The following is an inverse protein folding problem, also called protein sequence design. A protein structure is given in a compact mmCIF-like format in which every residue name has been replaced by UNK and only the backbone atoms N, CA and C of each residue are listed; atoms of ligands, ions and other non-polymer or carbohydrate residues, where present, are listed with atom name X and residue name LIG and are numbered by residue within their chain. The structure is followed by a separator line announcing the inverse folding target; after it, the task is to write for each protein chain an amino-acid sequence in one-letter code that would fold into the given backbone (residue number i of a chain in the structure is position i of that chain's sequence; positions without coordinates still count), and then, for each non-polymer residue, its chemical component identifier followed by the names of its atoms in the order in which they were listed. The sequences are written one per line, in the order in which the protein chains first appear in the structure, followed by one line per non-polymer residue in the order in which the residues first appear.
data_IF_495574324295
#
_entry.id   IF_495574324295
#
_cell.length_a   1.000
_cell.length_b   1.000
_cell.length_c   1.000
_cell.angle_alpha   90.00
_cell.angle_beta   90.00
_cell.angle_gamma   90.00
#
_symmetry.space_group_name_H-M   'P 1'
#
loop_
_entity.id
_entity.type
_entity.pdbx_description
1 polymer ?
#
# COMPACT_ATOMS: atom_id res chain seq x y z
N UNK A 1 -6.86 48.77 -79.44
CA UNK A 1 -7.40 47.25 -79.26
C UNK A 1 -6.36 46.55 -78.55
N UNK A 2 -6.37 46.42 -77.16
CA UNK A 2 -5.04 45.65 -76.83
C UNK A 2 -6.02 44.33 -75.89
N UNK A 3 -5.72 43.48 -76.10
CA UNK A 3 -6.60 42.22 -75.85
C UNK A 3 -5.44 41.63 -74.21
N UNK A 4 -5.91 41.97 -73.50
CA UNK A 4 -5.61 41.37 -72.13
C UNK A 4 -6.74 40.01 -71.81
N UNK A 5 -5.50 38.98 -72.07
CA UNK A 5 -5.69 37.46 -72.00
C UNK A 5 -5.85 37.19 -70.49
N UNK A 6 -6.27 35.97 -69.90
CA UNK A 6 -6.52 36.07 -68.44
C UNK A 6 -5.80 35.27 -67.28
N UNK A 7 -5.56 36.06 -66.07
CA UNK A 7 -5.14 35.45 -64.96
C UNK A 7 -5.76 33.69 -64.12
N UNK A 8 -6.13 33.31 -65.74
CA UNK A 8 -7.04 32.04 -64.58
C UNK A 8 -6.01 31.07 -64.59
N UNK A 9 -4.64 30.60 -65.19
CA UNK A 9 -4.46 29.23 -65.14
C UNK A 9 -3.81 29.29 -63.82
N UNK A 10 -3.12 30.15 -63.06
CA UNK A 10 -2.13 30.49 -62.31
C UNK A 10 -3.12 29.95 -60.86
N UNK A 11 -3.95 30.18 -60.41
CA UNK A 11 -5.06 30.09 -59.25
C UNK A 11 -5.46 28.60 -59.56
N UNK A 12 -5.29 27.60 -60.49
CA UNK A 12 -5.52 26.29 -61.07
C UNK A 12 -4.67 25.76 -60.34
N UNK A 13 -3.49 25.70 -60.79
CA UNK A 13 -2.21 24.96 -60.39
C UNK A 13 -1.85 24.99 -58.83
N UNK A 14 -1.84 26.27 -57.87
CA UNK A 14 -1.78 26.46 -56.62
C UNK A 14 -3.13 25.16 -55.50
N UNK A 15 -4.26 25.35 -56.32
CA UNK A 15 -5.43 25.19 -55.70
C UNK A 15 -5.33 23.31 -55.82
N UNK A 16 -4.27 23.31 -57.26
CA UNK A 16 -4.03 21.24 -57.53
C UNK A 16 -3.28 20.56 -56.54
N UNK A 17 -1.99 21.50 -56.22
CA UNK A 17 -1.33 21.64 -55.61
C UNK A 17 -1.62 21.12 -53.89
N UNK A 18 -2.46 22.50 -53.52
CA UNK A 18 -3.49 22.17 -52.01
C UNK A 18 -3.84 20.86 -52.08
N UNK A 19 -4.97 20.45 -53.12
CA UNK A 19 -5.19 19.23 -53.41
C UNK A 19 -4.44 18.24 -52.82
N UNK A 20 -3.15 17.63 -53.76
CA UNK A 20 -2.24 16.88 -53.55
C UNK A 20 -1.95 16.97 -52.15
N UNK A 21 -1.49 17.65 -51.63
CA UNK A 21 -0.51 18.15 -50.45
C UNK A 21 -1.77 17.47 -49.30
N UNK A 22 -2.68 18.03 -49.46
CA UNK A 22 -3.96 17.07 -48.61
C UNK A 22 -3.75 15.99 -48.31
N UNK A 23 -4.31 15.27 -49.79
CA UNK A 23 -4.44 14.23 -49.62
C UNK A 23 -3.29 13.16 -49.31
N UNK A 24 -1.73 13.63 -49.51
CA UNK A 24 -1.10 13.15 -48.89
C UNK A 24 -0.72 12.91 -47.44
N UNK A 25 -1.22 14.13 -46.99
CA UNK A 25 -1.04 14.41 -45.42
C UNK A 25 -1.96 13.21 -44.96
N UNK A 26 -3.49 13.35 -45.78
CA UNK A 26 -4.49 12.30 -44.82
C UNK A 26 -3.88 11.25 -45.33
N UNK A 27 -3.29 10.29 -46.19
CA UNK A 27 -2.55 8.92 -46.36
C UNK A 27 -1.39 8.96 -45.14
N UNK A 28 -0.49 9.69 -45.15
CA UNK A 28 0.20 9.30 -44.29
C UNK A 28 -0.80 9.31 -42.78
N UNK A 29 -1.36 10.42 -42.31
CA UNK A 29 -1.73 9.96 -41.10
C UNK A 29 -3.05 8.72 -41.04
N UNK A 30 -3.04 8.37 -42.15
CA UNK A 30 -3.97 6.87 -42.15
C UNK A 30 -3.34 5.77 -42.05
N UNK A 31 -2.21 5.60 -42.43
CA UNK A 31 -0.84 4.60 -42.27
C UNK A 31 -0.31 4.94 -41.26
N UNK A 32 0.05 6.11 -40.50
CA UNK A 32 0.22 6.37 -38.90
C UNK A 32 -0.90 5.31 -38.06
N UNK A 33 -2.27 5.48 -38.25
CA UNK A 33 -3.04 5.27 -37.54
C UNK A 33 -3.25 3.70 -37.82
N UNK A 34 -2.76 2.84 -39.09
CA UNK A 34 -2.78 2.01 -39.59
C UNK A 34 -1.67 1.30 -38.10
N UNK A 35 -0.64 1.85 -39.12
CA UNK A 35 0.73 1.08 -38.24
C UNK A 35 0.23 1.01 -36.25
N UNK A 36 -0.28 1.99 -36.08
CA UNK A 36 -0.74 2.35 -34.34
C UNK A 36 -1.58 1.16 -34.02
N UNK A 37 -2.49 0.67 -34.86
CA UNK A 37 -3.40 -0.35 -34.66
C UNK A 37 -3.13 -1.69 -34.77
N UNK A 38 -2.05 -1.82 -35.98
CA UNK A 38 -1.14 -3.29 -36.67
C UNK A 38 -0.39 -3.26 -34.57
N UNK A 39 0.50 -2.30 -34.35
CA UNK A 39 1.32 -2.96 -32.78
C UNK A 39 0.48 -2.77 -31.66
N UNK A 40 -0.34 -1.65 -31.77
CA UNK A 40 -1.30 -2.39 -30.35
C UNK A 40 -2.34 -3.17 -30.84
N UNK A 41 -2.60 -3.85 -31.24
CA UNK A 41 -3.31 -5.45 -31.60
C UNK A 41 -2.55 -6.32 -31.36
N UNK A 42 -0.78 -6.11 -32.09
CA UNK A 42 -0.07 -7.31 -31.96
C UNK A 42 0.60 -7.26 -30.21
N UNK A 43 0.96 -6.31 -29.62
CA UNK A 43 0.98 -6.07 -28.09
C UNK A 43 0.28 -6.76 -27.51
N UNK A 44 -1.53 -6.06 -27.58
CA UNK A 44 -2.40 -6.75 -27.11
C UNK A 44 -2.86 -8.42 -27.63
N UNK A 45 -2.31 -9.08 -28.64
CA UNK A 45 -2.95 -10.18 -28.85
C UNK A 45 -1.39 -10.94 -28.50
N UNK A 46 0.00 -10.45 -28.51
CA UNK A 46 0.90 -10.95 -27.54
C UNK A 46 0.62 -11.03 -25.74
N UNK A 47 0.02 -9.83 -25.36
CA UNK A 47 -0.93 -10.01 -23.81
C UNK A 47 -1.82 -10.97 -23.61
N UNK A 48 -2.90 -11.42 -24.43
CA UNK A 48 -4.53 -12.36 -24.21
C UNK A 48 -3.38 -13.41 -24.50
N UNK A 49 -2.52 -14.04 -25.81
CA UNK A 49 -1.96 -15.20 -25.90
C UNK A 49 -1.08 -15.71 -24.84
N UNK A 50 -0.49 -14.75 -24.52
CA UNK A 50 0.25 -15.00 -23.08
C UNK A 50 0.10 -15.59 -21.61
N UNK A 51 -1.21 -15.24 -21.62
CA UNK A 51 -2.46 -15.33 -20.39
C UNK A 51 -2.21 -14.16 -19.18
N UNK A 52 -2.23 -12.91 -20.03
CA UNK A 52 -2.02 -11.98 -19.62
C UNK A 52 -3.42 -11.86 -18.76
N UNK A 53 -3.63 -12.26 -17.56
CA UNK A 53 -3.72 -11.99 -16.14
C UNK A 53 -2.56 -10.85 -15.85
N UNK A 54 -3.02 -9.92 -15.50
CA UNK A 54 -2.58 -9.02 -14.31
C UNK A 54 -2.00 -10.01 -13.41
N UNK A 55 -1.17 -10.97 -13.38
CA UNK A 55 -0.56 -11.11 -11.84
C UNK A 55 -0.04 -10.34 -11.35
N UNK A 56 -0.82 -9.63 -10.39
CA UNK A 56 0.26 -8.96 -9.90
C UNK A 56 1.25 -9.96 -9.23
N UNK A 57 2.45 -9.78 -9.13
CA UNK A 57 3.20 -10.63 -8.90
C UNK A 57 2.84 -11.27 -7.25
N UNK A 58 1.91 -12.36 -7.20
CA UNK A 58 2.17 -13.02 -6.62
C UNK A 58 3.59 -13.63 -5.79
N UNK A 59 3.67 -12.29 -5.09
CA UNK A 59 4.66 -12.51 -3.99
C UNK A 59 4.04 -14.08 -3.53
N UNK A 60 5.05 -14.96 -3.76
CA UNK A 60 4.83 -16.58 -3.34
C UNK A 60 4.85 -16.66 -1.86
N UNK A 61 3.61 -15.84 -0.91
CA UNK A 61 4.07 -15.58 0.87
C UNK A 61 2.53 -16.69 0.73
N UNK A 62 2.50 -17.92 0.47
CA UNK A 62 1.62 -18.43 0.84
C UNK A 62 1.07 -18.56 2.53
N UNK A 63 0.69 -17.19 3.10
CA UNK A 63 0.46 -17.37 4.27
C UNK A 63 -0.69 -17.72 5.07
N UNK A 64 -1.82 -18.20 3.90
CA UNK A 64 -2.88 -19.19 4.30
C UNK A 64 -2.28 -20.71 4.31
N UNK A 65 -1.10 -21.37 4.15
CA UNK A 65 -0.60 -22.49 4.10
C UNK A 65 0.18 -22.68 5.36
N UNK A 66 1.05 -21.73 5.80
CA UNK A 66 1.98 -21.75 6.81
C UNK A 66 1.28 -20.88 8.41
N UNK A 67 0.46 -20.10 8.01
CA UNK A 67 -0.81 -19.48 9.00
C UNK A 67 -1.43 -20.70 9.18
N UNK A 68 -2.30 -21.23 8.43
CA UNK A 68 -3.02 -22.77 9.35
C UNK A 68 -2.14 -23.54 9.50
N UNK A 69 -1.08 -23.73 9.16
CA UNK A 69 -0.60 -24.94 9.74
C UNK A 69 0.48 -24.68 10.99
N UNK A 70 0.83 -23.30 11.04
CA UNK A 70 1.12 -22.42 12.22
C UNK A 70 0.11 -22.18 13.44
N UNK A 71 -0.91 -22.39 12.75
CA UNK A 71 -1.97 -22.00 13.56
C UNK A 71 -2.45 -23.66 14.67
N UNK A 72 -2.21 -24.31 13.85
CA UNK A 72 -2.48 -25.56 14.60
C UNK A 72 -1.72 -26.34 15.04
N UNK A 73 -0.23 -25.89 14.77
CA UNK A 73 1.23 -26.19 15.87
C UNK A 73 0.83 -25.57 16.70
N UNK A 74 0.19 -23.89 16.74
CA UNK A 74 0.50 -23.04 17.91
C UNK A 74 -0.98 -23.89 19.29
N UNK A 75 -2.27 -24.65 18.75
CA UNK A 75 -2.69 -25.12 20.10
C UNK A 75 -1.62 -25.90 21.06
N UNK A 76 -0.11 -26.36 20.00
CA UNK A 76 0.68 -26.70 20.99
C UNK A 76 1.86 -26.53 22.06
N UNK A 77 1.79 -24.84 21.56
CA UNK A 77 2.36 -23.82 21.78
C UNK A 77 2.07 -23.12 22.64
N UNK A 78 0.50 -23.00 23.07
CA UNK A 78 -0.34 -22.59 24.26
C UNK A 78 0.03 -22.82 25.63
N UNK A 79 1.58 -23.30 25.23
CA UNK A 79 1.89 -23.92 27.06
C UNK A 79 2.65 -22.36 27.47
N UNK A 80 3.10 -21.37 26.94
CA UNK A 80 3.47 -20.51 27.99
C UNK A 80 3.54 -19.51 26.77
N UNK A 81 2.72 -18.24 27.74
CA UNK A 81 2.86 -17.46 26.67
C UNK A 81 4.62 -16.48 26.33
N UNK A 82 4.60 -16.11 25.35
CA UNK A 82 6.15 -15.27 25.24
C UNK A 82 6.53 -14.52 26.81
N UNK A 83 5.80 -14.13 26.99
CA UNK A 83 5.92 -13.14 28.04
C UNK A 83 6.04 -13.50 29.72
N UNK A 84 5.70 -15.03 30.01
CA UNK A 84 5.43 -15.23 31.14
C UNK A 84 6.70 -15.21 31.79
N UNK A 85 7.81 -15.52 31.23
CA UNK A 85 9.00 -15.76 31.77
C UNK A 85 10.04 -14.89 31.46
N UNK A 86 9.80 -13.75 31.06
CA UNK A 86 10.39 -12.66 30.65
C UNK A 86 11.09 -11.85 31.64
N UNK A 87 12.24 -11.92 32.05
CA UNK A 87 12.65 -10.84 33.34
C UNK A 87 12.98 -9.96 32.28
N UNK A 88 12.08 -8.56 32.49
CA UNK A 88 12.62 -7.09 32.48
C UNK A 88 13.24 -6.87 33.22
N UNK A 89 14.65 -6.06 33.00
CA UNK A 89 15.33 -5.48 34.16
C UNK A 89 14.67 -4.12 34.71
N UNK A 90 15.09 -4.25 36.26
CA UNK A 90 13.95 -2.90 36.89
C UNK A 90 15.00 -1.58 36.71
N UNK A 91 15.94 -1.90 36.43
CA UNK A 91 16.84 -0.51 36.00
C UNK A 91 18.05 -0.70 34.40
N UNK A 92 18.93 -0.03 34.19
CA UNK A 92 19.23 0.28 33.18
C UNK A 92 20.62 -0.52 33.28
N UNK A 93 20.02 -1.37 32.08
CA UNK A 93 21.23 -2.70 32.07
C UNK A 93 22.45 -2.39 30.60
N UNK A 94 23.90 -1.69 30.81
CA UNK A 94 24.61 -1.24 29.83
C UNK A 94 24.75 -2.78 28.87
N UNK A 95 25.59 -2.48 27.70
CA UNK A 95 26.09 -3.59 27.08
C UNK A 95 27.03 -2.94 26.25
N UNK A 96 28.41 -3.45 26.48
CA UNK A 96 29.28 -2.74 25.74
C UNK A 96 29.58 -2.84 24.00
N UNK A 97 29.90 -1.78 23.40
CA UNK A 97 29.43 -1.27 21.83
C UNK A 97 28.59 -0.49 21.88
N UNK A 98 27.11 -0.58 22.36
CA UNK A 98 25.93 -0.17 22.12
C UNK A 98 25.60 0.84 23.10
N UNK A 99 25.73 2.40 22.25
CA UNK A 99 25.14 3.46 22.60
C UNK A 99 24.11 4.08 22.27
N UNK A 100 23.05 4.69 22.86
CA UNK A 100 22.13 5.23 22.59
C UNK A 100 22.16 6.68 22.77
N UNK A 101 21.52 7.57 22.37
CA UNK A 101 21.27 9.23 22.37
C UNK A 101 20.36 9.59 23.38
N UNK A 102 20.77 10.56 24.57
CA UNK A 102 20.19 10.66 25.54
C UNK A 102 18.46 10.59 25.29
N UNK A 103 17.83 11.02 24.61
CA UNK A 103 16.32 10.74 24.49
C UNK A 103 15.82 9.25 23.67
N UNK A 104 16.85 8.66 23.39
CA UNK A 104 16.29 7.40 22.46
C UNK A 104 16.16 6.19 23.76
N UNK A 105 15.13 5.41 23.58
CA UNK A 105 15.09 4.09 24.66
C UNK A 105 14.91 3.14 23.96
N UNK A 106 15.63 1.68 24.63
CA UNK A 106 15.87 0.91 24.17
C UNK A 106 16.60 -0.64 25.05
N UNK A 107 15.78 -1.53 24.43
CA UNK A 107 15.70 -3.15 24.99
C UNK A 107 16.12 -3.90 24.34
N UNK A 108 16.77 -4.91 24.41
CA UNK A 108 17.33 -6.02 23.57
C UNK A 108 17.52 -7.21 24.77
N UNK A 109 16.66 -8.31 23.92
CA UNK A 109 16.39 -9.47 24.75
C UNK A 109 16.87 -10.70 24.14
N UNK A 110 17.42 -11.77 24.90
CA UNK A 110 17.53 -13.46 24.56
C UNK A 110 16.66 -13.98 24.86
N UNK A 111 15.69 -13.72 23.59
CA UNK A 111 14.43 -14.83 24.30
C UNK A 111 14.98 -16.30 24.35
N UNK A 112 15.91 -17.09 23.87
CA UNK A 112 16.45 -18.44 24.26
C UNK A 112 16.92 -18.58 25.92
N UNK A 113 17.61 -17.76 26.33
CA UNK A 113 18.02 -18.00 27.91
C UNK A 113 17.59 -16.91 28.60
N UNK A 114 16.08 -16.54 28.10
CA UNK A 114 15.41 -15.13 29.09
C UNK A 114 16.01 -13.74 29.70
N UNK A 115 16.57 -13.02 28.92
CA UNK A 115 17.94 -12.60 29.72
C UNK A 115 18.05 -11.54 28.78
N UNK A 116 17.69 -10.24 29.92
CA UNK A 116 17.59 -9.20 29.34
C UNK A 116 19.47 -8.97 28.75
N UNK A 117 19.88 -8.36 27.88
CA UNK A 117 20.80 -7.61 27.28
C UNK A 117 21.66 -6.63 27.42
N UNK A 118 20.19 -5.45 27.04
CA UNK A 118 20.52 -4.19 27.13
C UNK A 118 19.21 -3.83 27.80
N UNK A 119 18.99 -2.86 28.64
CA UNK A 119 17.95 -1.84 28.55
C UNK A 119 18.71 -0.50 29.12
N UNK A 120 17.80 0.42 28.42
CA UNK A 120 18.03 1.97 28.84
C UNK A 120 16.70 2.56 28.81
N UNK A 121 16.17 3.12 29.81
CA UNK A 121 14.68 3.81 29.98
C UNK A 121 13.40 3.20 29.51
N UNK A 122 13.76 1.69 30.53
CA UNK A 122 12.85 0.61 30.16
C UNK A 122 11.12 0.97 30.42
N UNK A 123 10.92 2.10 31.58
CA UNK A 123 9.83 2.32 32.10
C UNK A 123 9.47 3.86 31.84
N UNK A 124 10.78 4.45 30.99
CA UNK A 124 9.98 6.03 30.58
C UNK A 124 8.83 5.90 29.45
N UNK A 125 7.98 6.84 29.99
CA UNK A 125 7.29 7.08 28.22
C UNK A 125 7.84 7.84 27.46
N UNK A 126 7.02 7.26 25.92
CA UNK A 126 7.78 7.20 24.82
C UNK A 126 6.91 7.45 23.49
N UNK A 127 6.44 8.16 23.09
CA UNK A 127 5.93 8.34 21.68
C UNK A 127 6.29 7.30 20.77
N UNK A 128 5.76 5.96 20.51
CA UNK A 128 6.25 4.98 19.98
C UNK A 128 6.13 5.01 18.24
N UNK A 129 5.55 6.25 18.01
CA UNK A 129 4.93 6.59 16.61
C UNK A 129 4.22 5.19 15.85
N UNK A 130 4.56 4.52 14.96
CA UNK A 130 3.99 3.68 13.99
C UNK A 130 3.87 2.27 14.31
N UNK A 131 4.62 2.48 15.73
CA UNK A 131 4.86 1.12 16.35
C UNK A 131 3.73 0.64 16.95
N UNK A 132 3.12 1.71 17.22
CA UNK A 132 1.17 1.61 17.92
C UNK A 132 0.47 0.75 16.91
N UNK A 133 0.98 0.58 16.22
CA UNK A 133 -0.06 -0.19 14.73
C UNK A 133 0.02 -1.87 15.03
N UNK A 134 1.63 -2.34 15.84
CA UNK A 134 1.18 -3.53 16.51
C UNK A 134 0.51 -3.86 16.87
N UNK A 135 -0.14 -2.73 18.50
CA UNK A 135 -1.74 -2.71 18.97
C UNK A 135 -2.67 -2.70 18.27
N UNK A 136 -2.70 -2.11 17.29
CA UNK A 136 -4.26 -2.22 16.46
C UNK A 136 -3.84 -3.40 15.45
N UNK A 137 -3.09 -3.56 15.31
CA UNK A 137 -3.33 -4.45 14.17
C UNK A 137 -3.70 -6.22 15.36
N UNK A 138 -3.02 -5.86 16.28
CA UNK A 138 -3.51 -7.50 17.31
C UNK A 138 -5.28 -7.28 17.58
N UNK A 139 -5.65 -5.95 18.01
CA UNK A 139 -7.00 -5.80 18.04
C UNK A 139 -7.28 -6.12 17.27
N UNK A 140 -7.22 -5.85 16.20
CA UNK A 140 -8.27 -6.37 14.55
C UNK A 140 -8.11 -7.12 14.52
N UNK A 141 -7.11 -8.52 14.98
CA UNK A 141 -6.74 -10.14 14.72
C UNK A 141 -7.62 -10.24 15.51
N UNK A 142 -7.99 -9.93 16.92
CA UNK A 142 -8.92 -10.61 18.24
C UNK A 142 -10.09 -10.28 17.65
N UNK A 143 -10.53 -9.40 17.60
CA UNK A 143 -11.88 -8.95 17.28
C UNK A 143 -12.54 -8.70 16.03
N UNK A 144 -12.04 -8.64 14.97
CA UNK A 144 -12.31 -8.46 13.76
C UNK A 144 -12.18 -9.71 13.08
N UNK A 145 -13.18 -9.71 12.05
CA UNK A 145 -13.78 -10.27 10.69
C UNK A 145 -12.29 -9.80 10.00
N UNK A 146 -11.86 -10.99 9.26
CA UNK A 146 -10.62 -10.81 8.15
C UNK A 146 -11.18 -10.30 7.21
N UNK A 147 -11.99 -11.30 6.41
CA UNK A 147 -13.11 -11.01 5.31
C UNK A 147 -14.29 -9.85 5.21
N UNK A 148 -14.78 -9.51 6.62
CA UNK A 148 -15.48 -8.71 6.58
C UNK A 148 -15.27 -6.77 5.72
N UNK A 149 -16.00 -6.64 4.90
CA UNK A 149 -16.19 -5.41 4.57
C UNK A 149 -16.23 -4.42 5.05
N UNK A 150 -15.28 -3.92 5.15
CA UNK A 150 -15.07 -1.49 5.90
C UNK A 150 -15.49 -0.92 4.96
N UNK A 151 -16.51 -0.49 5.33
CA UNK A 151 -16.32 0.75 3.90
C UNK A 151 -16.02 2.28 4.72
N UNK A 152 -14.67 2.87 3.63
CA UNK A 152 -14.17 3.82 4.39
C UNK A 152 -14.72 5.18 4.11
N UNK A 153 -14.68 6.11 5.34
CA UNK A 153 -15.67 7.21 5.38
C UNK A 153 -14.55 8.41 5.31
N UNK A 154 -15.34 9.63 4.69
CA UNK A 154 -14.47 10.55 4.75
C UNK A 154 -13.62 10.95 5.91
N UNK A 155 -14.28 10.57 7.03
CA UNK A 155 -13.33 10.92 8.09
C UNK A 155 -12.07 9.76 8.00
N UNK A 156 -12.65 8.81 7.88
CA UNK A 156 -11.12 8.11 7.52
C UNK A 156 -9.51 8.36 7.62
N UNK A 157 -10.04 9.44 6.12
CA UNK A 157 -9.28 9.59 5.06
C UNK A 157 -8.76 11.47 4.82
N UNK A 158 -9.77 11.89 6.06
CA UNK A 158 -9.01 13.04 6.54
C UNK A 158 -7.72 13.44 7.86
N UNK A 159 -7.16 13.28 7.27
CA UNK A 159 -5.54 13.13 7.99
C UNK A 159 -4.74 14.33 8.14
N UNK A 160 -3.95 14.58 8.78
CA UNK A 160 -2.74 15.77 8.77
C UNK A 160 -1.26 15.60 7.68
N UNK A 161 -1.15 16.74 7.40
CA UNK A 161 -0.50 16.69 6.08
C UNK A 161 0.54 15.97 6.33
N UNK A 162 1.57 15.14 5.61
CA UNK A 162 2.33 14.33 5.87
C UNK A 162 2.27 13.08 6.36
N UNK A 163 1.01 12.77 6.82
CA UNK A 163 0.52 11.41 7.08
C UNK A 163 0.90 10.47 6.02
N UNK A 164 1.57 9.06 6.51
CA UNK A 164 1.69 8.19 5.86
C UNK A 164 0.39 7.19 5.40
N UNK A 165 0.07 7.24 4.39
CA UNK A 165 -1.13 6.33 3.77
C UNK A 165 -1.12 5.75 2.56
N UNK A 166 -2.09 4.54 2.70
CA UNK A 166 -2.16 3.57 1.20
C UNK A 166 -3.17 4.27 0.13
N UNK A 167 -3.35 5.22 0.31
CA UNK A 167 -4.44 6.29 -0.62
C UNK A 167 -5.52 5.34 -0.67
N UNK A 168 -6.48 4.87 0.39
CA UNK A 168 -7.77 4.73 0.11
C UNK A 168 -8.72 6.35 0.21
N UNK A 169 -9.65 6.10 -0.68
CA UNK A 169 -10.97 6.79 -0.90
C UNK A 169 -12.17 7.01 0.00
N UNK A 170 -12.49 7.89 0.09
CA UNK A 170 -14.41 7.90 1.08
C UNK A 170 -14.85 7.76 0.22
N UNK A 171 -15.79 6.15 0.63
CA UNK A 171 -16.75 5.58 0.04
C UNK A 171 -16.01 3.67 -0.78
N UNK A 172 -14.68 3.63 -0.32
CA UNK A 172 -13.90 2.13 -0.97
C UNK A 172 -14.56 1.15 -0.36
N UNK A 173 -14.51 0.14 -0.58
CA UNK A 173 -14.95 -1.30 0.21
C UNK A 173 -13.83 -1.89 0.23
N UNK A 174 -13.37 -1.87 1.33
CA UNK A 174 -12.19 -3.25 1.37
C UNK A 174 -12.33 -4.02 2.61
N UNK A 175 -11.64 -5.15 2.53
CA UNK A 175 -11.81 -6.44 3.56
C UNK A 175 -11.08 -5.44 4.52
N UNK A 176 -11.27 -6.34 6.31
CA UNK A 176 -10.49 -6.13 7.39
C UNK A 176 -9.20 -6.46 6.98
N UNK A 177 -9.05 -7.40 6.46
CA UNK A 177 -7.54 -8.56 6.32
C UNK A 177 -6.91 -7.48 5.22
N UNK A 178 -7.63 -6.95 4.25
CA UNK A 178 -7.22 -5.94 3.35
C UNK A 178 -6.48 -4.36 4.29
N UNK A 179 -6.90 -3.86 5.03
CA UNK A 179 -7.11 -2.76 6.20
C UNK A 179 -5.27 -3.39 7.14
N UNK A 180 -5.84 -4.40 7.29
CA UNK A 180 -4.36 -5.30 7.96
C UNK A 180 -3.17 -4.79 7.41
N UNK A 181 -3.24 -5.39 6.27
CA UNK A 181 -1.60 -5.77 5.35
C UNK A 181 -1.05 -4.02 5.20
N UNK A 182 -2.52 -3.37 4.93
CA UNK A 182 -1.86 -1.87 4.64
C UNK A 182 -1.37 -1.21 5.55
N UNK A 183 -1.59 -1.12 7.25
CA UNK A 183 -1.70 -0.97 8.09
C UNK A 183 -0.24 -1.24 8.78
N UNK A 184 0.22 -2.82 8.47
CA UNK A 184 1.59 -3.22 8.87
C UNK A 184 2.47 -3.38 7.86
N UNK A 185 2.77 -3.38 6.16
CA UNK A 185 3.27 -3.00 5.73
C UNK A 185 3.64 -1.37 5.14
N UNK A 186 2.17 -0.87 4.98
CA UNK A 186 2.77 0.21 3.98
C UNK A 186 2.69 1.64 5.60
N UNK A 187 2.15 1.06 6.55
CA UNK A 187 1.91 1.67 7.61
C UNK A 187 1.20 3.21 7.68
N UNK A 188 -0.25 2.70 6.85
CA UNK A 188 -1.09 3.78 6.56
C UNK A 188 -1.96 4.16 7.67
N UNK A 189 -1.88 5.48 7.60
CA UNK A 189 -2.75 5.89 8.63
C UNK A 189 -4.49 5.66 8.54
N UNK A 190 -4.75 5.99 6.67
CA UNK A 190 -6.03 5.60 6.47
C UNK A 190 -6.51 4.40 6.50
N UNK A 191 -5.63 3.22 6.81
CA UNK A 191 -6.33 1.79 7.66
C UNK A 191 -6.27 2.06 8.68
N UNK A 192 -5.84 2.78 9.57
CA UNK A 192 -5.45 2.67 11.23
C UNK A 192 -6.92 3.04 11.60
N UNK A 193 -7.53 4.71 11.04
CA UNK A 193 -8.97 4.79 11.31
C UNK A 193 -9.98 4.27 11.05
N UNK A 194 -10.42 3.69 9.83
CA UNK A 194 -11.33 2.45 10.06
C UNK A 194 -11.51 1.30 10.66
N UNK A 195 -10.13 0.89 10.55
CA UNK A 195 -9.68 -0.63 11.85
C UNK A 195 -10.48 0.15 13.40
N UNK A 196 -9.91 1.25 13.43
CA UNK A 196 -9.90 1.69 14.78
C UNK A 196 -11.97 1.98 15.17
N UNK A 197 -12.38 2.83 14.21
CA UNK A 197 -13.76 2.78 14.29
C UNK A 197 -14.75 1.60 13.85
N UNK A 198 -14.41 0.79 13.36
CA UNK A 198 -15.32 -0.90 12.89
C UNK A 198 -15.19 -1.52 13.99
N UNK A 199 -14.11 -1.70 15.02
CA UNK A 199 -13.93 -2.56 15.92
C UNK A 199 -14.66 -1.72 17.20
N UNK A 200 -13.96 -0.47 17.31
CA UNK A 200 -14.36 -0.07 19.01
C UNK A 200 -16.03 0.99 18.69
N UNK A 201 -15.97 1.24 17.48
CA UNK A 201 -17.21 1.58 17.35
C UNK A 201 -16.74 3.16 17.42
N UNK A 202 -15.96 3.63 18.23
CA UNK A 202 -15.53 4.80 17.92
C UNK A 202 -13.90 5.17 18.60
N UNK A 203 -13.23 5.92 18.00
CA UNK A 203 -11.50 6.06 18.32
C UNK A 203 -11.07 6.07 19.97
N UNK A 204 -12.05 6.74 20.81
CA UNK A 204 -11.82 6.68 21.86
C UNK A 204 -12.07 5.14 22.74
N UNK A 205 -13.34 4.38 21.91
CA UNK A 205 -12.88 3.43 22.96
C UNK A 205 -12.28 2.35 22.25
N UNK A 206 -11.86 2.24 21.06
CA UNK A 206 -10.65 1.53 20.29
C UNK A 206 -9.35 1.82 21.73
N UNK A 207 -9.25 2.91 21.76
CA UNK A 207 -7.86 3.62 22.44
C UNK A 207 -8.36 2.61 24.26
N UNK A 208 -9.46 2.83 24.22
CA UNK A 208 -9.48 2.08 25.93
C UNK A 208 -9.50 0.58 25.68
N UNK A 209 -9.43 0.31 24.94
CA UNK A 209 -9.56 -1.11 24.45
C UNK A 209 -7.86 -1.40 24.16
N UNK A 210 -7.12 -0.52 23.49
CA UNK A 210 -5.65 -0.58 23.79
C UNK A 210 -5.00 -0.66 25.13
N UNK A 211 -5.67 0.00 25.92
CA UNK A 211 -5.28 0.34 27.02
C UNK A 211 -5.70 -0.99 28.34
N UNK A 212 -6.61 -1.77 28.25
CA UNK A 212 -7.71 -2.76 28.73
C UNK A 212 -6.68 -4.07 28.73
#
# INVERSE_FOLDING_TARGET
MTSTKPRRTVNNKAARLKKMRRRRIRHTILLVLLLIAVVGGGVFAIYTLRGGSLSTPVIPFQASNEFSSSVTARDSLKGNGFAKDLVVSAQDTPLDGVALETDQKGLLFDLANNKVLFAKGAYERVYPASITKIMTAMLALKYGNMDETVTITQENVTLEDGSQVCGFGAGDKVTMGQLVRCLLVYSGNDAASPIAEHIGGTTDNFVDMMNS
#
